data_IF_882651378527
#
_entry.id   IF_882651378527
#
_cell.length_a   1.000
_cell.length_b   1.000
_cell.length_c   1.000
_cell.angle_alpha   90.00
_cell.angle_beta   90.00
_cell.angle_gamma   90.00
#
_symmetry.space_group_name_H-M   'P 1'
#
loop_
_entity.id
_entity.type
_entity.pdbx_description
1 polymer ?
#
# COMPACT_ATOMS: atom_id res chain seq x y z
N UNK A 1 -15.73 -9.17 12.07
CA UNK A 1 -15.78 -7.94 11.14
C UNK A 1 -14.77 -8.03 10.16
N UNK A 2 -15.74 -8.03 8.80
CA UNK A 2 -14.52 -8.42 7.29
C UNK A 2 -13.53 -7.30 7.24
N UNK A 3 -12.68 -7.55 6.44
CA UNK A 3 -11.64 -6.99 5.86
C UNK A 3 -11.91 -6.56 4.15
N UNK A 4 -11.73 -5.12 3.99
CA UNK A 4 -11.99 -4.50 2.78
C UNK A 4 -10.40 -3.84 2.31
N UNK A 5 -9.51 -4.73 1.73
CA UNK A 5 -8.15 -4.77 1.70
C UNK A 5 -7.68 -4.16 0.40
N UNK A 6 -7.02 -2.71 -0.23
CA UNK A 6 -6.52 -2.41 -0.88
C UNK A 6 -4.79 -2.46 -1.15
N UNK A 7 -4.75 -2.77 -2.63
CA UNK A 7 -3.06 -2.80 -2.57
C UNK A 7 -2.46 -0.95 -2.97
N UNK A 8 -1.37 -1.57 -3.52
CA UNK A 8 -0.31 0.17 -3.82
C UNK A 8 -1.45 1.42 -4.45
N UNK A 9 -1.56 2.53 -4.46
CA UNK A 9 -2.52 3.49 -4.36
C UNK A 9 -1.40 4.33 -5.56
N UNK A 10 -0.10 4.49 -5.26
CA UNK A 10 1.08 5.43 -5.37
C UNK A 10 0.39 6.91 -6.10
N UNK A 11 -0.64 7.41 -5.34
CA UNK A 11 -1.05 8.82 -5.87
C UNK A 11 -2.09 9.07 -6.50
N UNK A 12 -2.58 7.73 -7.14
CA UNK A 12 -4.26 7.39 -7.81
C UNK A 12 -5.05 7.88 -6.96
N UNK A 13 -5.53 9.31 -6.53
CA UNK A 13 -5.92 9.78 -5.48
C UNK A 13 -7.94 9.99 -6.22
N UNK A 14 -8.53 9.72 -7.00
CA UNK A 14 -9.71 9.67 -7.77
C UNK A 14 -9.99 8.26 -8.05
N UNK A 15 -9.05 7.65 -8.33
CA UNK A 15 -9.22 6.13 -8.28
C UNK A 15 -9.43 5.03 -7.55
N UNK A 16 -8.46 5.36 -5.99
CA UNK A 16 -8.81 5.11 -4.74
C UNK A 16 -10.21 5.82 -3.94
N UNK A 17 -11.06 7.24 -4.02
CA UNK A 17 -11.69 7.74 -3.95
C UNK A 17 -12.72 6.75 -4.31
N UNK A 18 -12.48 6.54 -5.65
CA UNK A 18 -13.81 5.54 -5.90
C UNK A 18 -13.56 4.31 -5.77
N UNK A 19 -12.68 3.94 -5.11
CA UNK A 19 -12.60 2.44 -4.75
C UNK A 19 -13.37 2.49 -3.40
N UNK A 20 -12.69 3.80 -2.70
CA UNK A 20 -13.52 3.77 -0.94
C UNK A 20 -15.17 3.96 -1.22
N UNK A 21 -16.05 4.25 -2.13
CA UNK A 21 -17.06 4.04 -1.91
C UNK A 21 -17.69 2.86 -2.02
N UNK A 22 -16.83 1.50 -2.07
CA UNK A 22 -17.30 0.24 -1.83
C UNK A 22 -17.27 -0.20 -0.44
N UNK A 23 -16.08 0.23 0.42
CA UNK A 23 -16.33 0.25 1.93
C UNK A 23 -17.20 0.33 2.56
N UNK A 24 -17.55 -0.49 3.60
CA UNK A 24 -18.88 -0.50 4.59
C UNK A 24 -17.92 -0.09 6.05
N UNK A 25 -17.52 0.91 6.65
CA UNK A 25 -17.03 0.87 7.80
C UNK A 25 -17.87 0.66 8.78
N UNK A 26 -19.24 -0.06 8.81
CA UNK A 26 -20.06 -0.03 9.41
C UNK A 26 -19.65 -1.54 10.19
N UNK A 27 -19.55 -2.63 8.54
CA UNK A 27 -19.09 -4.05 8.69
C UNK A 27 -17.73 -4.78 8.89
N UNK A 28 -17.17 -3.55 8.23
CA UNK A 28 -15.81 -3.90 7.61
C UNK A 28 -14.44 -3.37 8.09
N UNK A 29 -12.95 -3.24 8.37
CA UNK A 29 -12.18 -2.73 8.36
C UNK A 29 -11.50 -2.63 7.27
N UNK A 30 -10.78 -1.49 7.32
CA UNK A 30 -10.28 -1.33 5.78
C UNK A 30 -8.72 -1.32 6.12
N UNK A 31 -8.17 -2.18 5.27
CA UNK A 31 -6.44 -2.19 5.40
C UNK A 31 -6.17 -2.08 3.81
N UNK A 32 -5.15 -1.00 4.26
CA UNK A 32 -4.44 -0.37 2.98
C UNK A 32 -2.28 -1.05 3.12
N UNK A 33 -2.20 -1.80 2.00
CA UNK A 33 -0.94 -2.35 1.87
C UNK A 33 0.45 -1.49 1.81
N UNK A 34 0.39 -0.29 1.75
CA UNK A 34 1.34 0.73 1.80
C UNK A 34 1.83 1.29 0.03
N UNK A 35 2.32 2.13 -0.02
CA UNK A 35 2.93 2.25 -1.11
C UNK A 35 1.50 3.92 -1.36
N UNK A 36 1.30 4.54 -0.60
CA UNK A 36 0.51 5.85 -0.81
C UNK A 36 1.00 6.65 -2.17
N UNK A 37 2.45 6.95 -1.65
CA UNK A 37 3.39 8.10 -2.47
C UNK A 37 3.67 7.47 -3.72
N UNK A 38 4.62 8.53 -4.75
CA UNK A 38 5.09 8.60 -5.91
C UNK A 38 4.27 7.83 -6.65
N UNK A 39 5.12 7.56 -8.05
CA UNK A 39 4.32 8.33 -9.31
C UNK A 39 3.11 8.63 -10.23
N UNK A 40 2.04 8.67 -9.20
CA UNK A 40 0.93 9.26 -9.15
C UNK A 40 1.12 10.92 -9.53
N UNK A 41 -0.53 11.27 -9.78
CA UNK A 41 -0.07 12.33 -9.60
C UNK A 41 -0.38 13.76 -8.23
N UNK A 42 -1.08 12.60 -7.39
CA UNK A 42 -1.52 13.04 -5.82
C UNK A 42 -1.36 12.54 -5.40
N UNK A 43 0.36 12.21 -4.59
CA UNK A 43 0.79 11.37 -3.61
C UNK A 43 0.03 12.56 -2.46
N UNK A 44 0.51 14.20 -2.00
CA UNK A 44 0.14 14.52 -0.65
C UNK A 44 -1.43 14.43 -0.77
N UNK A 45 -2.09 14.33 -1.17
CA UNK A 45 -3.75 14.50 -1.20
C UNK A 45 -4.13 12.99 -0.78
N UNK A 46 -3.28 12.43 -1.47
CA UNK A 46 -3.57 10.59 -0.98
C UNK A 46 -3.22 10.06 0.47
N UNK A 47 -2.48 10.79 1.04
CA UNK A 47 -1.62 10.77 1.98
C UNK A 47 -2.36 11.12 2.93
N UNK A 48 -2.91 12.64 2.73
CA UNK A 48 -3.94 13.45 3.59
C UNK A 48 -4.99 12.18 3.58
N UNK A 49 -5.94 12.09 2.73
CA UNK A 49 -6.66 11.43 2.96
C UNK A 49 -7.28 9.66 3.85
N UNK A 50 -5.79 9.68 3.73
CA UNK A 50 -5.21 8.32 4.51
C UNK A 50 -5.68 8.81 5.60
N UNK A 51 -4.60 9.51 5.85
CA UNK A 51 -4.76 10.35 7.66
C UNK A 51 -5.52 10.51 8.24
N UNK A 52 -6.89 11.64 7.29
CA UNK A 52 -8.00 11.69 7.94
C UNK A 52 -9.24 10.57 8.00
N UNK A 53 -8.51 9.43 7.04
CA UNK A 53 -9.86 7.86 7.80
C UNK A 53 -9.10 7.59 9.07
N UNK A 54 -7.95 7.34 9.23
CA UNK A 54 -7.03 6.90 10.78
C UNK A 54 -7.68 7.74 12.06
N UNK A 55 -7.96 9.31 11.26
CA UNK A 55 -8.93 9.90 12.37
C UNK A 55 -10.29 10.14 12.57
N UNK A 56 -10.59 9.54 11.51
CA UNK A 56 -12.39 9.71 11.48
C UNK A 56 -12.50 8.15 11.56
N UNK A 57 -12.12 7.11 11.60
CA UNK A 57 -12.15 5.49 11.49
C UNK A 57 -10.96 4.82 12.44
N UNK A 58 -10.46 5.19 14.02
CA UNK A 58 -9.74 4.45 14.21
C UNK A 58 -8.99 3.42 14.52
N UNK A 59 -10.57 2.47 14.96
CA UNK A 59 -10.27 1.01 14.94
C UNK A 59 -11.09 0.66 13.86
N UNK A 60 -11.13 1.15 12.68
CA UNK A 60 -11.79 0.46 11.45
C UNK A 60 -11.16 0.71 10.51
N UNK A 61 -9.03 1.21 10.20
CA UNK A 61 -8.31 1.29 9.65
C UNK A 61 -6.97 0.94 10.05
N UNK A 62 -6.75 -0.01 8.93
CA UNK A 62 -5.01 -0.15 9.15
C UNK A 62 -4.53 0.34 7.96
N UNK A 63 -3.51 0.90 7.85
CA UNK A 63 -2.76 1.37 7.04
C UNK A 63 -1.43 1.01 7.25
N UNK A 64 -0.77 -0.03 6.20
CA UNK A 64 0.47 -0.36 6.15
C UNK A 64 1.87 0.62 6.02
N UNK A 65 3.12 0.33 6.41
CA UNK A 65 4.29 0.75 5.63
C UNK A 65 4.66 0.15 4.03
N UNK A 66 4.51 0.75 2.91
CA UNK A 66 5.10 0.47 1.76
C UNK A 66 6.92 0.79 1.56
N UNK A 67 7.45 0.21 0.97
CA UNK A 67 8.79 0.75 0.64
C UNK A 67 8.98 2.20 0.21
N UNK A 68 8.26 2.98 -0.53
CA UNK A 68 7.72 4.31 -0.95
C UNK A 68 8.13 5.12 -0.11
N UNK A 69 6.24 4.60 0.98
CA UNK A 69 6.35 5.35 2.25
C UNK A 69 7.77 5.69 3.10
N UNK A 70 8.07 4.38 3.36
CA UNK A 70 9.82 4.16 4.43
C UNK A 70 10.32 4.80 3.61
N UNK A 71 10.20 5.22 2.14
CA UNK A 71 12.42 5.92 1.90
C UNK A 71 11.50 7.12 1.86
N UNK A 72 10.43 7.87 1.72
CA UNK A 72 9.88 9.02 2.02
C UNK A 72 10.34 10.11 3.51
N UNK A 73 9.67 8.77 4.18
CA UNK A 73 9.91 8.82 5.73
C UNK A 73 11.69 8.51 6.42
N UNK A 74 12.04 8.50 5.69
CA UNK A 74 13.43 7.98 5.92
C UNK A 74 14.24 9.36 5.20
N UNK A 75 13.95 9.57 3.92
CA UNK A 75 14.81 11.27 3.53
C UNK A 75 14.38 12.20 3.96
N UNK A 76 13.16 11.98 4.60
CA UNK A 76 12.74 13.54 5.34
C UNK A 76 12.92 13.89 7.07
N UNK A 77 13.74 12.16 7.42
CA UNK A 77 13.77 11.63 8.77
C UNK A 77 15.18 12.09 9.24
N UNK A 78 15.46 11.61 10.35
CA UNK A 78 16.71 12.11 11.31
C UNK A 78 18.23 11.52 10.33
N UNK A 79 17.51 10.37 10.06
CA UNK A 79 18.69 9.21 9.18
C UNK A 79 18.51 9.45 7.71
N UNK A 80 18.12 10.38 7.21
CA UNK A 80 17.96 10.77 5.95
C UNK A 80 19.34 11.66 5.71
N UNK A 81 19.43 12.11 4.45
CA UNK A 81 18.33 11.73 3.05
C UNK A 81 18.55 10.76 2.46
N UNK A 82 17.44 9.74 1.85
CA UNK A 82 17.14 9.04 1.43
C UNK A 82 17.97 9.07 -0.04
N UNK A 83 18.85 9.46 -0.71
CA UNK A 83 19.05 9.65 -2.28
C UNK A 83 18.04 8.87 -2.98
N UNK A 84 18.50 7.63 -3.06
CA UNK A 84 17.68 6.66 -3.75
C UNK A 84 16.19 6.99 -4.32
N UNK A 85 15.79 7.16 -3.36
CA UNK A 85 13.69 7.45 -3.63
C UNK A 85 13.68 8.68 -4.16
N UNK A 86 14.51 9.92 -4.67
CA UNK A 86 14.73 10.48 -5.65
C UNK A 86 14.33 10.27 -6.94
N UNK A 87 15.14 9.64 -7.00
CA UNK A 87 14.93 8.74 -8.48
C UNK A 87 13.88 7.75 -9.02
N UNK A 88 13.08 7.21 -7.52
CA UNK A 88 11.82 6.00 -7.59
C UNK A 88 10.47 6.76 -7.89
N UNK A 89 10.49 8.09 -7.81
CA UNK A 89 9.19 8.82 -7.84
C UNK A 89 9.31 10.18 -6.89
N UNK A 90 10.34 10.34 -5.98
CA UNK A 90 10.47 10.86 -5.10
C UNK A 90 10.46 12.82 -5.20
N UNK A 91 10.99 13.16 -6.02
CA UNK A 91 11.50 14.39 -6.95
C UNK A 91 9.79 14.95 -7.48
N UNK A 92 8.87 14.19 -8.07
CA UNK A 92 8.12 14.74 -8.42
C UNK A 92 6.74 14.55 -7.45
N UNK A 93 7.00 13.60 -6.48
CA UNK A 93 6.17 13.64 -4.83
C UNK A 93 6.31 14.95 -4.46
N UNK A 94 7.71 15.67 -3.78
CA UNK A 94 7.93 16.86 -3.42
C UNK A 94 7.46 18.15 -3.79
N UNK A 95 7.93 17.74 -5.62
CA UNK A 95 6.93 19.02 -6.54
C UNK A 95 5.40 18.95 -5.90
N UNK A 96 4.97 17.85 -5.61
CA UNK A 96 3.22 18.13 -5.34
C UNK A 96 3.24 18.74 -4.12
N UNK A 97 4.14 18.79 -2.74
CA UNK A 97 4.14 19.07 -1.42
C UNK A 97 4.33 20.53 -1.64
N UNK A 98 4.88 21.35 -2.69
CA UNK A 98 5.07 22.63 -2.71
C UNK A 98 3.49 23.48 -2.65
N UNK A 99 2.52 23.03 -3.00
CA UNK A 99 1.18 23.70 -3.00
C UNK A 99 0.80 23.35 -1.41
N UNK A 100 1.24 22.64 -0.43
CA UNK A 100 1.05 21.88 1.07
C UNK A 100 2.15 21.42 1.74
N UNK A 101 2.91 22.54 1.84
CA UNK A 101 4.25 22.31 2.25
C UNK A 101 4.15 22.33 3.86
N UNK A 102 2.86 22.50 4.58
CA UNK A 102 2.56 22.48 6.04
C UNK A 102 2.69 20.56 6.33
N UNK A 103 1.64 19.82 5.28
CA UNK A 103 1.92 18.81 5.35
C UNK A 103 3.11 17.84 5.17
N UNK A 104 4.54 18.26 4.86
CA UNK A 104 5.43 17.16 4.45
C UNK A 104 5.91 16.51 5.74
N UNK A 105 6.30 17.28 6.84
CA UNK A 105 6.60 16.68 7.80
C UNK A 105 5.90 15.91 8.76
N UNK A 106 4.47 16.47 8.37
CA UNK A 106 3.56 16.10 9.21
C UNK A 106 3.07 14.36 8.79
N UNK A 107 3.02 14.78 7.42
CA UNK A 107 2.78 13.36 6.35
C UNK A 107 3.82 12.11 6.56
N UNK A 108 5.41 12.78 6.66
CA UNK A 108 6.80 12.19 6.77
C UNK A 108 6.73 10.91 8.11
N UNK A 109 5.87 11.95 9.59
CA UNK A 109 5.73 11.65 10.85
C UNK A 109 5.04 10.41 10.80
N UNK A 110 3.68 10.70 10.20
CA UNK A 110 2.89 9.77 10.22
C UNK A 110 3.30 8.72 9.24
N UNK A 111 3.78 8.43 8.25
CA UNK A 111 4.15 7.36 7.24
C UNK A 111 5.34 6.37 8.16
N UNK A 112 6.12 7.25 8.80
CA UNK A 112 7.69 6.95 9.61
C UNK A 112 6.67 5.70 10.82
N UNK A 113 5.68 6.67 11.17
CA UNK A 113 4.94 5.36 12.09
C UNK A 113 4.01 4.37 11.80
N UNK A 114 3.50 3.71 10.80
CA UNK A 114 2.87 3.30 10.10
C UNK A 114 3.42 1.50 10.34
N UNK A 115 2.56 0.48 10.39
CA UNK A 115 3.05 -0.46 11.03
C UNK A 115 3.47 -1.55 9.62
N UNK A 116 4.46 -2.62 9.79
CA UNK A 116 5.07 -3.17 8.83
C UNK A 116 4.33 -4.13 8.40
N UNK A 117 3.41 -4.59 9.27
CA UNK A 117 2.44 -5.57 8.68
C UNK A 117 1.49 -5.74 9.49
N UNK A 118 0.07 -6.43 9.78
CA UNK A 118 -0.86 -7.04 10.18
C UNK A 118 -1.13 -8.18 10.55
N UNK A 119 -1.77 -8.83 11.57
CA UNK A 119 -2.13 -10.42 11.31
C UNK A 119 -2.97 -10.87 12.31
N UNK A 120 -3.88 -11.94 12.38
CA UNK A 120 -4.49 -12.80 12.76
C UNK A 120 -4.53 -14.54 12.79
N UNK A 121 -4.99 -14.89 13.82
CA UNK A 121 -4.86 -16.58 13.09
C UNK A 121 -5.15 -16.98 11.86
N UNK A 122 -5.35 -16.69 10.87
CA UNK A 122 -5.93 -16.93 9.89
C UNK A 122 -4.79 -15.95 8.83
N UNK A 123 -4.60 -14.92 8.90
CA UNK A 123 -4.53 -13.39 7.99
C UNK A 123 -3.11 -13.14 8.35
N UNK A 124 -2.42 -12.77 7.17
CA UNK A 124 -1.28 -12.32 7.27
C UNK A 124 -0.80 -10.96 6.45
N UNK A 125 -1.42 -9.64 6.65
CA UNK A 125 -1.42 -8.37 5.90
C UNK A 125 0.23 -7.66 5.70
N UNK A 126 0.69 -7.97 5.06
CA UNK A 126 2.23 -6.90 4.56
C UNK A 126 2.51 -6.15 3.06
N UNK A 127 3.59 -5.28 2.54
CA UNK A 127 4.14 -4.72 1.74
C UNK A 127 4.08 -5.94 0.31
N UNK A 128 4.97 -6.38 0.94
CA UNK A 128 5.47 -7.60 -0.08
C UNK A 128 6.21 -8.94 0.37
N UNK A 129 5.35 -8.96 1.77
CA UNK A 129 5.05 -10.49 1.69
C UNK A 129 6.46 -11.20 2.57
N UNK A 130 6.17 -12.32 3.43
CA UNK A 130 7.35 -12.88 3.93
C UNK A 130 7.96 -13.79 3.35
N UNK A 131 9.22 -13.58 3.14
CA UNK A 131 10.45 -14.94 2.44
C UNK A 131 10.90 -15.40 3.80
N UNK A 132 11.20 -16.39 3.72
CA UNK A 132 12.86 -17.42 4.29
C UNK A 132 13.47 -16.35 4.37
N UNK A 133 14.05 -15.58 5.47
CA UNK A 133 14.92 -14.76 5.71
C UNK A 133 15.23 -14.56 7.01
N UNK A 134 16.63 -13.99 7.78
CA UNK A 134 16.62 -13.45 8.62
C UNK A 134 15.86 -11.92 8.82
N UNK A 135 15.05 -11.51 10.26
CA UNK A 135 14.91 -10.70 9.92
C UNK A 135 13.84 -9.72 9.31
N UNK A 136 12.98 -10.73 8.68
CA UNK A 136 12.10 -9.84 7.66
C UNK A 136 11.50 -8.59 8.08
N UNK A 137 11.06 -8.07 9.05
CA UNK A 137 10.82 -6.94 9.62
C UNK A 137 11.51 -5.86 9.57
N UNK A 138 13.16 -6.67 9.36
CA UNK A 138 14.08 -4.80 9.50
C UNK A 138 13.89 -4.73 8.10
N UNK A 139 12.99 -3.09 7.84
CA UNK A 139 12.79 -1.92 6.92
C UNK A 139 14.35 -1.79 6.18
N UNK A 140 15.81 -2.24 6.18
CA UNK A 140 16.62 -2.12 5.10
C UNK A 140 17.11 -3.54 5.27
N UNK A 141 16.35 -4.58 5.28
CA UNK A 141 16.46 -6.15 4.45
C UNK A 141 16.20 -5.83 3.31
N UNK A 142 16.64 -6.21 2.08
CA UNK A 142 16.31 -6.23 1.01
C UNK A 142 15.06 -7.49 0.41
N UNK A 143 15.75 -8.08 1.24
CA UNK A 143 14.23 -9.35 1.25
C UNK A 143 13.35 -9.43 2.52
N UNK A 144 13.44 -8.42 3.05
CA UNK A 144 12.09 -8.45 3.97
C UNK A 144 10.78 -7.79 3.12
N UNK A 145 9.75 -7.68 4.17
CA UNK A 145 8.60 -7.07 4.37
C UNK A 145 7.99 -5.84 3.15
N UNK A 146 9.16 -4.55 3.08
CA UNK A 146 9.04 -3.69 2.44
C UNK A 146 9.26 -3.91 1.21
N UNK A 147 10.38 -5.02 0.93
CA UNK A 147 11.56 -5.41 -0.40
C UNK A 147 11.29 -6.06 -1.36
N UNK A 148 10.92 -7.29 -0.82
CA UNK A 148 10.81 -8.85 -1.29
C UNK A 148 10.31 -8.98 -2.75
N UNK A 149 11.11 -9.45 -3.98
CA UNK A 149 10.50 -9.47 -5.03
C UNK A 149 10.82 -10.85 -5.65
N UNK A 150 10.16 -12.04 -5.20
CA UNK A 150 10.02 -13.22 -5.87
C UNK A 150 9.54 -13.86 -4.63
N UNK A 151 10.44 -15.42 -4.75
CA UNK A 151 9.21 -16.64 -3.74
C UNK A 151 8.81 -16.31 -2.38
N UNK A 152 7.94 -16.34 -1.84
CA UNK A 152 7.23 -15.75 -0.48
C UNK A 152 7.63 -17.42 0.53
N UNK A 153 7.53 -17.49 1.56
CA UNK A 153 7.27 -18.81 2.26
C UNK A 153 5.94 -18.65 2.71
N UNK A 154 5.15 -20.40 3.38
CA UNK A 154 4.47 -20.44 3.83
C UNK A 154 4.04 -20.63 5.13
N UNK A 155 3.37 -19.18 5.66
CA UNK A 155 3.49 -18.94 7.44
C UNK A 155 2.33 -19.80 7.64
N UNK A 156 1.64 -20.50 7.25
CA UNK A 156 0.17 -20.81 7.81
C UNK A 156 -0.54 -20.16 7.77
N UNK A 157 -0.54 -19.37 7.59
CA UNK A 157 -2.02 -17.56 7.08
C UNK A 157 -2.12 -17.50 5.98
N UNK A 158 -3.12 -17.07 5.20
CA UNK A 158 -3.36 -16.75 3.86
C UNK A 158 -2.31 -15.50 4.42
N UNK A 159 -1.41 -15.06 3.30
CA UNK A 159 -0.71 -13.94 2.87
C UNK A 159 -1.32 -13.01 1.91
N UNK A 160 -1.88 -11.88 2.14
CA UNK A 160 -2.06 -10.55 1.00
C UNK A 160 -1.08 -9.65 0.84
N UNK A 161 -0.73 -9.29 -0.06
CA UNK A 161 0.45 -8.42 -0.21
C UNK A 161 0.43 -7.68 -1.76
N UNK A 162 0.83 -6.49 -1.84
CA UNK A 162 0.74 -5.62 -2.73
C UNK A 162 2.52 -5.89 -3.45
N UNK A 163 2.97 -4.25 -3.58
CA UNK A 163 4.13 -4.06 -4.41
C UNK A 163 4.83 -4.71 -5.48
N UNK A 164 4.58 -5.90 -5.85
CA UNK A 164 4.93 -6.06 -7.46
C UNK A 164 3.59 -6.33 -8.01
N UNK A 165 3.62 -5.14 -8.74
CA UNK A 165 1.90 -5.42 -10.21
C UNK A 165 2.28 -6.59 -10.41
N UNK A 166 0.97 -7.63 -10.69
CA UNK A 166 1.02 -8.99 -11.00
C UNK A 166 1.26 -9.09 -12.67
N UNK A 167 1.54 -9.82 -13.26
CA UNK A 167 1.81 -9.67 -14.62
C UNK A 167 0.66 -10.57 -15.69
N UNK A 168 -0.57 -10.89 -15.02
CA UNK A 168 -2.24 -10.37 -15.07
C UNK A 168 -2.59 -8.99 -15.53
N UNK A 169 -2.12 -8.19 -14.62
CA UNK A 169 -3.15 -7.17 -13.63
C UNK A 169 -4.89 -7.43 -12.77
N UNK A 170 -4.65 -8.87 -12.54
CA UNK A 170 -5.61 -9.28 -12.04
C UNK A 170 -5.23 -9.97 -10.67
N UNK A 171 -6.18 -10.01 -9.68
CA UNK A 171 -5.35 -10.65 -8.64
C UNK A 171 -5.03 -12.35 -8.38
N UNK A 172 -4.11 -12.88 -8.50
CA UNK A 172 -3.16 -13.63 -8.37
C UNK A 172 -2.79 -14.42 -6.90
N UNK A 173 -3.15 -15.65 -6.99
CA UNK A 173 -3.23 -16.88 -5.98
C UNK A 173 -1.85 -17.55 -6.43
N UNK A 174 -0.61 -17.46 -5.66
CA UNK A 174 0.17 -18.47 -4.99
C UNK A 174 -0.24 -19.57 -4.00
N UNK A 175 -0.40 -20.97 -4.76
CA UNK A 175 -0.89 -21.74 -3.60
C UNK A 175 0.34 -22.77 -2.85
N UNK A 176 1.36 -22.34 -3.40
CA UNK A 176 2.40 -22.83 -2.68
C UNK A 176 2.96 -21.80 -1.27
N UNK A 177 2.80 -20.93 -1.80
CA UNK A 177 3.07 -20.21 -0.16
C UNK A 177 1.73 -19.52 0.30
N UNK A 178 0.81 -19.92 -0.32
CA UNK A 178 -0.74 -19.55 0.33
C UNK A 178 -0.54 -17.55 -0.04
N UNK A 179 -0.52 -17.26 -0.94
CA UNK A 179 -0.57 -15.70 -1.02
C UNK A 179 -1.17 -15.34 -2.07
N UNK A 180 -1.77 -13.95 -2.00
CA UNK A 180 -2.74 -13.17 -2.75
C UNK A 180 -2.01 -12.28 -3.20
N UNK A 181 -1.27 -12.13 -4.33
CA UNK A 181 -1.01 -10.40 -5.23
C UNK A 181 -1.94 -10.01 -5.40
N UNK A 182 -2.14 -8.73 -4.73
CA UNK A 182 -3.25 -7.47 -4.91
C UNK A 182 -3.01 -6.45 -5.95
N UNK A 183 -1.94 -5.92 -5.87
CA UNK A 183 -0.84 -4.90 -6.88
C UNK A 183 -1.56 -5.27 -8.42
N UNK A 184 -2.65 -4.44 -9.03
CA UNK A 184 -2.79 -4.57 -10.33
C UNK A 184 -2.97 -3.59 -11.04
N UNK A 185 -1.55 -2.94 -10.44
CA UNK A 185 -1.00 -1.98 -11.07
C UNK A 185 -1.36 -0.53 -11.74
N UNK A 186 -2.64 0.02 -10.57
CA UNK A 186 -3.07 1.36 -10.55
C UNK A 186 -1.95 2.46 -10.92
N UNK A 187 -0.85 2.79 -10.37
CA UNK A 187 -0.13 3.81 -10.89
C UNK A 187 0.68 3.41 -12.99
N UNK A 188 0.42 2.43 -13.41
CA UNK A 188 0.74 1.86 -14.10
C UNK A 188 -0.56 2.24 -15.57
N UNK A 189 -1.89 2.80 -14.72
CA UNK A 189 -2.61 3.13 -15.20
C UNK A 189 -3.59 2.06 -15.86
N UNK A 190 -3.60 0.96 -15.45
CA UNK A 190 -4.03 -0.63 -15.08
C UNK A 190 -5.50 -0.28 -14.22
N UNK A 191 -5.76 -0.79 -12.93
CA UNK A 191 -6.40 -0.77 -12.21
C UNK A 191 -6.12 -1.13 -10.45
N UNK A 192 -6.71 -0.57 -9.49
CA UNK A 192 -6.85 0.02 -8.27
C UNK A 192 -7.75 -1.39 -8.24
N UNK A 193 -7.14 -2.42 -7.07
CA UNK A 193 -7.86 -3.50 -6.71
C UNK A 193 -7.89 -3.34 -5.08
N UNK A 194 -9.40 -3.86 -4.61
CA UNK A 194 -9.57 -4.31 -3.31
C UNK A 194 -10.44 -5.95 -3.34
N UNK A 195 -10.02 -6.15 -2.31
CA UNK A 195 -10.24 -7.50 -1.61
C UNK A 195 -10.96 -7.67 -0.15
N UNK A 196 -12.66 -8.26 -0.70
CA UNK A 196 -13.02 -8.45 0.63
C UNK A 196 -13.33 -9.86 1.19
N UNK A 197 -12.80 -9.74 2.26
CA UNK A 197 -12.33 -10.90 3.58
C UNK A 197 -12.95 -11.13 4.26
N UNK A 198 -12.99 -12.20 4.48
CA UNK A 198 -13.75 -12.70 6.11
C UNK A 198 -12.26 -13.06 6.95
N UNK A 199 -12.35 -12.69 8.19
CA UNK A 199 -11.74 -13.09 9.40
C UNK A 199 -10.58 -14.28 8.95
N UNK A 200 -11.33 -15.23 8.51
CA UNK A 200 -11.01 -16.80 7.98
C UNK A 200 -9.78 -17.06 7.03
N UNK A 201 -9.75 -15.75 6.48
CA UNK A 201 -9.45 -15.93 5.13
C UNK A 201 -10.01 -16.49 3.80
N UNK A 202 -12.17 -16.55 3.81
CA UNK A 202 -12.58 -16.52 2.64
C UNK A 202 -12.59 -15.53 1.86
N UNK A 203 -11.91 -15.76 0.42
CA UNK A 203 -12.35 -13.93 -0.47
C UNK A 203 -13.98 -14.36 -0.40
N UNK A 204 -14.39 -12.65 -0.65
CA UNK A 204 -16.26 -12.79 0.04
C UNK A 204 -16.45 -12.34 -1.88
N UNK A 205 -15.17 -11.00 -2.19
CA UNK A 205 -15.34 -10.32 -3.41
C UNK A 205 -14.25 -9.61 -4.03
N UNK A 206 -14.23 -9.17 -5.10
CA UNK A 206 -12.73 -8.50 -5.67
C UNK A 206 -13.62 -7.50 -6.16
N UNK A 207 -12.62 -6.37 -5.88
CA UNK A 207 -13.16 -5.04 -6.72
C UNK A 207 -12.34 -4.52 -7.34
N UNK A 208 -11.93 -3.92 -8.48
CA UNK A 208 -11.19 -3.75 -9.65
C UNK A 208 -11.93 -2.31 -9.83
N UNK A 209 -11.13 -0.87 -9.83
CA UNK A 209 -11.51 0.41 -10.27
C UNK A 209 -10.36 0.79 -11.36
N UNK A 210 -10.88 1.11 -12.84
CA UNK A 210 -9.67 1.32 -13.59
C UNK A 210 -8.97 2.75 -13.00
N UNK A 211 -8.00 2.66 -13.75
CA UNK A 211 -7.30 3.71 -13.24
C UNK A 211 -7.68 5.17 -13.71
N UNK A 212 -8.17 5.92 -13.24
CA UNK A 212 -8.49 7.72 -13.61
C UNK A 212 -7.35 8.23 -14.54
N UNK A 213 -7.78 8.91 -15.91
CA UNK A 213 -6.65 9.33 -16.40
C UNK A 213 -6.04 10.16 -16.03
N UNK A 214 -6.58 11.03 -15.11
CA UNK A 214 -5.98 12.00 -14.07
C UNK A 214 -5.06 11.65 -13.10
N UNK A 215 -4.96 10.70 -12.68
CA UNK A 215 -4.33 10.03 -11.72
C UNK A 215 -2.71 9.60 -12.08
N UNK A 216 -2.67 9.25 -13.20
CA UNK A 216 -1.78 9.19 -14.33
C UNK A 216 -0.98 10.49 -14.84
N UNK A 217 0.56 10.31 -14.87
CA UNK A 217 1.25 11.00 -16.00
C UNK A 217 0.60 10.47 -17.34
N UNK A 218 0.04 11.09 -18.06
CA UNK A 218 0.13 10.85 -19.55
C UNK A 218 1.38 10.52 -20.14
N UNK A 219 1.89 9.39 -20.73
CA UNK A 219 2.80 8.80 -21.09
C UNK A 219 3.08 9.66 -22.63
N UNK A 220 4.13 11.02 -22.21
CA UNK A 220 4.27 11.94 -23.33
C UNK A 220 5.40 11.14 -24.04
#
# INVERSE_FOLDING_TARGET
>A
MNFFVIADVHGCLHTFRELLTHWRPAEEMLVQLGDLVDRGNFSAQTVELCRQLSLDFPEKTVFLKGNHDWAMATHLGPDGPYKSWLGWGGRATLQQYQAHHNWLALHAAWLAARPLCWQNDHLLFSHAGFAEVPDPLDPNNNDGVLWRRGPLRNTGQLQVVGHTPTASHQLEHDKVSNTLYLDTGAAAGYALTALRLRPTGEVLDIIAVPTHATDCKTAT
#
